data_IF_854077449344
#
_entry.id   IF_854077449344
#
_cell.length_a   1.000
_cell.length_b   1.000
_cell.length_c   1.000
_cell.angle_alpha   90.00
_cell.angle_beta   90.00
_cell.angle_gamma   90.00
#
_symmetry.space_group_name_H-M   'P 1'
#
loop_
_entity.id
_entity.type
_entity.pdbx_description
1 polymer ?
#
# COMPACT_ATOMS: atom_id res chain seq x y z
N UNK A 1 -24.16 13.73 14.77
CA UNK A 1 -22.79 14.53 14.79
C UNK A 1 -21.43 13.37 14.51
N UNK A 2 -22.12 12.11 14.55
CA UNK A 2 -20.76 10.52 14.29
C UNK A 2 -20.59 11.12 12.97
N UNK A 3 -21.57 10.68 12.31
CA UNK A 3 -21.36 11.21 10.31
C UNK A 3 -20.54 12.33 10.35
N UNK A 4 -20.60 13.72 11.05
CA UNK A 4 -20.00 14.55 10.45
C UNK A 4 -18.32 15.16 10.99
N UNK A 5 -18.21 14.03 11.91
CA UNK A 5 -16.82 13.56 12.57
C UNK A 5 -16.43 12.87 11.41
N UNK A 6 -16.92 11.41 11.01
CA UNK A 6 -16.44 10.64 10.44
C UNK A 6 -16.11 11.10 8.97
N UNK A 7 -16.88 11.66 8.28
CA UNK A 7 -16.76 12.68 7.26
C UNK A 7 -15.71 14.07 7.30
N UNK A 8 -15.31 14.52 8.32
CA UNK A 8 -14.25 15.49 8.69
C UNK A 8 -12.49 14.92 8.48
N UNK A 9 -13.00 13.41 8.95
CA UNK A 9 -11.63 12.72 9.41
C UNK A 9 -11.14 11.90 8.17
N UNK A 10 -12.41 11.46 7.50
CA UNK A 10 -12.00 10.83 6.31
C UNK A 10 -11.65 9.30 6.05
N UNK A 11 -10.84 8.84 7.17
CA UNK A 11 -10.11 7.74 7.30
C UNK A 11 -9.76 7.85 8.71
N UNK A 12 -9.27 6.48 9.15
CA UNK A 12 -8.53 6.25 10.35
C UNK A 12 -7.05 6.52 10.35
N UNK A 13 -6.71 6.87 11.02
CA UNK A 13 -5.07 7.27 11.14
C UNK A 13 -4.03 6.10 11.96
N UNK A 14 -3.20 5.62 11.53
CA UNK A 14 -2.06 4.65 11.92
C UNK A 14 -1.18 4.98 12.25
N UNK A 15 -0.95 4.86 13.54
CA UNK A 15 0.67 5.03 14.28
C UNK A 15 1.32 3.89 14.79
N UNK A 16 2.68 3.58 14.50
CA UNK A 16 3.01 2.58 15.20
C UNK A 16 3.00 2.24 16.62
N UNK A 17 2.11 3.04 17.65
CA UNK A 17 2.26 3.30 18.98
C UNK A 17 0.04 3.07 19.02
N UNK A 18 -0.01 3.88 18.39
CA UNK A 18 -1.82 4.11 18.30
C UNK A 18 -2.31 4.18 17.13
N UNK A 19 -4.18 3.86 17.17
CA UNK A 19 -4.70 4.42 16.11
C UNK A 19 -5.56 5.45 16.55
N UNK A 20 -5.95 6.22 15.43
CA UNK A 20 -7.20 7.65 15.74
C UNK A 20 -8.01 7.14 14.82
N UNK A 21 -8.90 6.14 15.64
CA UNK A 21 -10.49 6.11 14.68
C UNK A 21 -10.98 7.20 13.76
N UNK A 22 -11.56 6.48 12.96
CA UNK A 22 -12.51 7.33 12.35
C UNK A 22 -13.67 7.62 12.86
N UNK A 23 -14.55 6.33 13.72
CA UNK A 23 -15.24 6.51 14.24
C UNK A 23 -15.31 6.36 15.88
N UNK A 24 -16.21 6.62 16.40
CA UNK A 24 -15.93 6.24 18.02
C UNK A 24 -15.34 4.62 18.39
N UNK A 25 -14.49 4.43 19.59
CA UNK A 25 -14.16 3.39 19.50
C UNK A 25 -15.41 2.27 20.25
N UNK A 26 -16.34 2.42 21.17
CA UNK A 26 -17.26 1.83 21.03
C UNK A 26 -18.35 1.38 19.38
N UNK A 27 -17.92 1.94 18.52
CA UNK A 27 -18.18 1.20 17.66
C UNK A 27 -17.56 1.03 16.72
N UNK A 28 -16.24 1.30 16.32
CA UNK A 28 -15.03 1.11 15.69
C UNK A 28 -14.94 -0.20 16.35
N UNK A 29 -14.23 -0.83 17.47
CA UNK A 29 -13.88 -1.74 18.21
C UNK A 29 -14.53 -2.96 18.26
N UNK A 30 -16.31 -2.78 18.91
CA UNK A 30 -16.92 -3.46 19.33
C UNK A 30 -18.12 -3.80 18.26
N UNK A 31 -19.25 -2.43 18.41
CA UNK A 31 -20.58 -3.02 17.99
C UNK A 31 -20.45 -2.96 16.05
N UNK A 32 -19.39 -2.26 15.48
CA UNK A 32 -19.43 -2.88 14.06
C UNK A 32 -18.19 -3.63 13.41
N UNK A 33 -17.69 -3.90 14.90
CA UNK A 33 -16.80 -5.01 14.89
C UNK A 33 -17.12 -6.61 14.71
N UNK A 34 -16.86 -7.18 13.92
CA UNK A 34 -17.05 -8.55 13.64
C UNK A 34 -16.30 -9.40 14.52
N UNK A 35 -16.68 -9.53 16.08
CA UNK A 35 -15.99 -10.00 17.07
C UNK A 35 -16.41 -11.33 17.01
N UNK A 36 -15.98 -12.52 17.19
CA UNK A 36 -16.28 -13.65 17.77
C UNK A 36 -17.57 -14.19 18.76
N UNK A 37 -18.40 -14.89 17.98
CA UNK A 37 -19.32 -15.50 19.07
C UNK A 37 -20.33 -14.33 19.35
N UNK A 38 -20.63 -13.15 18.76
CA UNK A 38 -21.43 -12.25 18.85
C UNK A 38 -22.29 -11.98 17.33
N UNK A 39 -24.02 -12.00 17.24
CA UNK A 39 -24.49 -11.71 16.47
C UNK A 39 -23.92 -9.90 16.08
N UNK A 40 -23.70 -9.88 14.75
CA UNK A 40 -23.26 -8.20 14.03
C UNK A 40 -24.13 -7.95 12.81
N UNK A 41 -24.33 -7.01 12.65
CA UNK A 41 -25.83 -6.70 11.58
C UNK A 41 -24.05 -6.51 10.36
N UNK A 42 -24.40 -6.77 8.93
CA UNK A 42 -23.33 -6.50 7.98
C UNK A 42 -23.88 -6.64 7.02
N UNK A 43 -23.95 -5.85 5.69
CA UNK A 43 -23.21 -5.75 4.30
C UNK A 43 -22.80 -6.78 3.97
N UNK A 44 -23.25 -7.53 3.10
CA UNK A 44 -22.92 -9.02 2.59
C UNK A 44 -22.88 -9.11 1.10
N UNK A 45 -21.71 -8.91 0.57
CA UNK A 45 -21.33 -9.41 -0.70
C UNK A 45 -21.21 -10.69 -0.48
N UNK A 46 -22.15 -11.89 -1.34
CA UNK A 46 -22.34 -13.16 -2.42
C UNK A 46 -21.60 -12.85 -3.43
N UNK A 47 -20.69 -13.38 -3.95
CA UNK A 47 -19.96 -14.00 -4.79
C UNK A 47 -19.65 -15.29 -5.68
N UNK A 48 -20.35 -15.60 -6.56
CA UNK A 48 -20.17 -17.57 -7.14
C UNK A 48 -19.09 -17.16 -8.23
N UNK A 49 -18.32 -17.67 -8.17
CA UNK A 49 -17.04 -17.93 -9.05
C UNK A 49 -16.93 -18.97 -9.71
N UNK A 50 -16.88 -19.36 -11.23
CA UNK A 50 -16.91 -20.65 -12.11
C UNK A 50 -15.41 -20.20 -13.00
N UNK A 51 -14.33 -21.44 -12.47
CA UNK A 51 -13.19 -20.73 -13.26
C UNK A 51 -12.73 -20.02 -12.74
N UNK A 52 -12.49 -18.66 -13.50
CA UNK A 52 -12.04 -17.09 -13.45
C UNK A 52 -12.81 -16.32 -13.69
N UNK A 53 -14.55 -16.41 -13.49
CA UNK A 53 -15.31 -15.44 -13.96
C UNK A 53 -16.37 -15.41 -12.62
N UNK A 54 -16.41 -14.27 -12.48
CA UNK A 54 -17.84 -13.86 -11.84
C UNK A 54 -19.23 -14.11 -12.59
N UNK A 55 -19.90 -15.52 -12.08
CA UNK A 55 -21.07 -16.13 -12.96
C UNK A 55 -22.69 -15.17 -11.57
N UNK A 56 -22.03 -14.63 -10.70
CA UNK A 56 -23.45 -14.67 -9.75
C UNK A 56 -22.51 -13.44 -8.71
N UNK A 57 -23.09 -12.55 -8.72
CA UNK A 57 -23.23 -11.74 -7.16
C UNK A 57 -24.75 -11.36 -6.84
N UNK A 58 -24.93 -11.62 -5.04
CA UNK A 58 -26.02 -11.12 -4.76
C UNK A 58 -25.23 -9.53 -3.42
N UNK A 59 -25.92 -8.72 -3.14
CA UNK A 59 -25.95 -8.01 -1.82
C UNK A 59 -27.02 -8.75 -0.85
N UNK A 60 -26.72 -8.12 0.38
CA UNK A 60 -27.67 -8.78 1.44
C UNK A 60 -27.17 -7.94 2.63
N UNK A 61 -28.37 -7.31 3.51
CA UNK A 61 -27.84 -6.83 4.43
C UNK A 61 -28.54 -8.26 5.38
N UNK A 62 -27.44 -8.66 6.58
CA UNK A 62 -27.56 -9.99 7.08
C UNK A 62 -27.05 -9.87 8.76
N UNK A 63 -27.71 -10.59 9.59
CA UNK A 63 -27.08 -10.64 11.09
C UNK A 63 -26.28 -11.79 10.58
N UNK A 64 -25.16 -11.81 10.97
CA UNK A 64 -23.85 -12.99 10.88
C UNK A 64 -23.14 -13.21 12.39
N UNK A 65 -22.67 -14.28 12.54
CA UNK A 65 -22.14 -14.70 13.65
C UNK A 65 -20.79 -15.43 13.59
N UNK A 66 -19.68 -14.18 13.39
CA UNK A 66 -18.13 -14.65 13.46
C UNK A 66 -17.79 -16.05 14.52
N UNK A 67 -16.90 -17.16 13.47
CA UNK A 67 -16.90 -17.82 14.47
C UNK A 67 -15.29 -18.20 14.86
N UNK A 68 -14.95 -17.41 14.49
CA UNK A 68 -13.47 -17.11 14.46
C UNK A 68 -12.66 -15.89 14.24
N UNK A 69 -11.52 -15.21 15.19
CA UNK A 69 -10.68 -14.36 14.75
C UNK A 69 -9.64 -14.44 14.64
N UNK A 70 -9.00 -14.43 13.43
CA UNK A 70 -7.31 -15.58 13.38
C UNK A 70 -6.56 -14.36 12.73
N UNK A 71 -5.73 -14.38 13.23
CA UNK A 71 -4.41 -13.69 12.68
C UNK A 71 -3.86 -14.33 11.59
N UNK A 72 -3.05 -12.98 10.93
CA UNK A 72 -2.24 -14.11 9.55
C UNK A 72 -1.33 -15.13 9.58
N UNK A 73 -0.64 -15.00 10.77
CA UNK A 73 0.42 -15.98 11.29
C UNK A 73 -0.18 -17.07 11.41
N UNK A 74 -1.65 -16.80 12.28
CA UNK A 74 -2.19 -18.15 12.50
C UNK A 74 -2.83 -18.98 11.52
N UNK A 75 -3.52 -18.38 10.18
CA UNK A 75 -3.76 -18.55 8.98
C UNK A 75 -2.67 -19.45 8.25
N UNK A 76 -1.94 -19.11 8.47
CA UNK A 76 -0.64 -19.52 7.73
C UNK A 76 -0.08 -21.23 8.09
N UNK A 77 -0.32 -21.05 9.64
CA UNK A 77 0.01 -21.93 10.48
C UNK A 77 -1.05 -23.37 9.89
N UNK A 78 -2.13 -23.14 10.13
CA UNK A 78 -3.19 -23.71 9.81
C UNK A 78 -2.91 -24.31 8.50
N UNK A 79 -2.89 -23.92 7.72
CA UNK A 79 -2.44 -23.95 5.98
C UNK A 79 -1.35 -24.92 5.72
N UNK A 80 -0.02 -24.78 6.42
CA UNK A 80 0.95 -25.37 6.35
C UNK A 80 0.94 -26.80 7.37
N UNK A 81 -0.51 -27.07 8.43
CA UNK A 81 -0.87 -28.47 8.30
C UNK A 81 0.14 -28.38 10.07
N UNK A 82 0.88 -27.20 10.93
CA UNK A 82 1.20 -27.13 11.96
C UNK A 82 0.18 -27.14 12.78
N UNK A 83 -0.70 -26.63 12.79
CA UNK A 83 -2.31 -26.31 13.61
C UNK A 83 -3.24 -26.65 13.07
N UNK A 84 -4.22 -28.00 13.63
CA UNK A 84 -5.02 -28.44 12.75
C UNK A 84 -6.51 -27.84 13.71
N UNK A 85 -7.18 -27.62 13.09
CA UNK A 85 -8.71 -27.11 13.61
C UNK A 85 -9.69 -27.03 13.45
N UNK A 86 -11.10 -27.03 14.20
CA UNK A 86 -12.47 -27.23 13.02
C UNK A 86 -12.54 -26.10 11.59
N UNK A 87 -11.69 -25.14 12.00
CA UNK A 87 -11.65 -24.53 10.40
C UNK A 87 -10.63 -24.26 9.31
N UNK A 88 -10.16 -25.78 9.76
CA UNK A 88 -8.78 -25.97 8.84
C UNK A 88 -9.13 -26.43 7.14
N UNK A 89 -10.29 -26.74 7.48
CA UNK A 89 -11.14 -27.45 5.50
C UNK A 89 -11.28 -26.38 5.28
N UNK A 90 -11.99 -24.78 5.39
CA UNK A 90 -11.97 -23.80 5.00
C UNK A 90 -11.13 -22.82 4.87
N UNK A 91 -10.30 -22.84 5.59
CA UNK A 91 -8.56 -22.28 5.75
C UNK A 91 -8.36 -22.83 4.39
N UNK A 92 -8.45 -24.64 3.68
CA UNK A 92 -7.62 -25.07 2.62
C UNK A 92 -8.26 -24.80 1.42
N UNK A 93 -10.00 -24.07 1.51
CA UNK A 93 -10.68 -23.94 0.35
C UNK A 93 -10.41 -22.77 0.03
N UNK A 94 -10.19 -21.92 1.11
CA UNK A 94 -9.52 -20.57 0.84
C UNK A 94 -8.78 -20.52 0.05
N UNK A 95 -7.27 -21.01 0.33
CA UNK A 95 -6.19 -20.66 -0.33
C UNK A 95 -6.51 -21.52 -2.02
N UNK A 96 -7.06 -22.75 -1.97
CA UNK A 96 -7.55 -23.14 -3.56
C UNK A 96 -7.99 -22.05 -4.65
N UNK A 97 -8.98 -21.14 -3.61
CA UNK A 97 -9.87 -20.20 -4.10
C UNK A 97 -8.77 -18.67 -4.80
N UNK A 98 -7.90 -18.57 -3.42
CA UNK A 98 -6.37 -17.62 -3.69
C UNK A 98 -5.62 -18.32 -5.58
N UNK A 99 -5.62 -19.52 -5.70
CA UNK A 99 -4.92 -19.84 -6.72
C UNK A 99 -5.53 -19.33 -7.63
N UNK A 100 -7.06 -19.64 -8.06
CA UNK A 100 -7.83 -19.07 -8.87
C UNK A 100 -7.55 -17.58 -8.89
N UNK A 101 -7.89 -16.66 -8.27
CA UNK A 101 -8.24 -14.98 -7.85
C UNK A 101 -6.43 -14.68 -8.38
N UNK A 102 -5.25 -15.39 -8.48
CA UNK A 102 -3.87 -15.22 -8.70
C UNK A 102 -4.02 -15.48 -10.22
N UNK A 103 -4.32 -16.23 -10.42
CA UNK A 103 -4.52 -16.46 -12.27
C UNK A 103 -5.08 -15.13 -12.78
N UNK A 104 -6.64 -15.35 -12.13
CA UNK A 104 -7.18 -14.10 -12.58
C UNK A 104 -6.60 -12.49 -12.83
N UNK A 105 -5.43 -12.42 -11.37
CA UNK A 105 -4.88 -11.36 -11.22
C UNK A 105 -3.98 -10.93 -12.28
N UNK A 106 -3.04 -12.46 -12.45
CA UNK A 106 -2.08 -12.30 -13.80
C UNK A 106 -2.47 -12.34 -15.12
N UNK A 107 -4.01 -12.46 -15.43
CA UNK A 107 -4.34 -12.50 -16.96
C UNK A 107 -4.88 -10.77 -17.40
N UNK A 108 -5.18 -10.44 -16.09
CA UNK A 108 -5.70 -8.76 -16.18
C UNK A 108 -4.73 -8.00 -16.17
N UNK A 109 -3.23 -8.17 -15.74
CA UNK A 109 -2.08 -7.64 -15.93
C UNK A 109 -1.39 -6.85 -14.69
N UNK A 110 -2.05 -7.31 -13.43
CA UNK A 110 -2.15 -6.64 -11.85
C UNK A 110 -0.19 -6.32 -12.10
N UNK A 111 -0.03 -5.26 -11.57
CA UNK A 111 1.45 -4.73 -11.44
C UNK A 111 1.53 -5.00 -10.04
N UNK A 112 2.45 -5.61 -9.69
CA UNK A 112 2.71 -6.32 -8.75
C UNK A 112 4.08 -5.79 -8.06
N UNK A 113 3.78 -5.19 -7.36
CA UNK A 113 5.20 -4.35 -6.71
C UNK A 113 6.11 -4.94 -5.35
N UNK A 114 6.92 -5.30 -4.81
CA UNK A 114 8.24 -5.79 -4.26
C UNK A 114 8.19 -4.37 -3.18
N UNK A 115 7.52 -4.31 -2.19
CA UNK A 115 8.18 -3.20 -1.32
C UNK A 115 8.30 -3.87 0.19
N UNK A 116 9.68 -3.93 0.82
CA UNK A 116 9.98 -3.98 2.35
C UNK A 116 9.10 -3.64 2.95
N UNK A 117 8.58 -3.84 3.77
CA UNK A 117 7.42 -3.07 4.82
C UNK A 117 8.57 -3.65 6.74
N UNK A 118 8.57 -2.27 7.31
CA UNK A 118 9.15 -2.63 8.46
C UNK A 118 8.01 -2.21 9.66
N UNK A 119 7.96 -2.75 10.28
CA UNK A 119 7.06 -2.78 11.74
C UNK A 119 7.98 -2.57 13.21
N UNK A 120 7.63 -1.33 13.43
CA UNK A 120 8.19 -0.58 14.94
C UNK A 120 7.74 -1.65 15.90
N UNK A 121 8.68 -2.80 16.69
CA UNK A 121 8.16 -3.39 17.93
C UNK A 121 8.49 -2.58 18.86
N UNK A 122 7.62 -2.05 19.84
CA UNK A 122 7.99 -1.38 21.23
C UNK A 122 8.26 -2.40 22.36
N UNK A 123 9.20 -2.08 22.96
CA UNK A 123 9.70 -3.29 24.32
C UNK A 123 9.57 -2.78 25.41
N UNK A 124 9.58 -1.47 25.36
CA UNK A 124 9.00 -0.30 26.37
C UNK A 124 8.60 1.12 25.95
N UNK A 125 8.33 2.25 26.70
CA UNK A 125 8.66 3.20 26.37
C UNK A 125 9.60 4.45 26.02
N UNK A 126 10.81 3.68 26.28
CA UNK A 126 12.17 3.79 25.69
C UNK A 126 12.50 3.39 24.59
N UNK A 127 12.35 2.07 24.17
CA UNK A 127 13.02 1.49 23.30
C UNK A 127 12.09 0.60 22.35
N UNK A 128 12.34 0.48 21.08
CA UNK A 128 12.16 0.03 20.43
C UNK A 128 12.68 -0.57 18.85
N UNK A 129 12.56 -1.42 18.14
CA UNK A 129 12.97 -2.14 16.76
C UNK A 129 12.65 -1.94 15.90
N UNK A 130 13.25 -2.25 14.73
CA UNK A 130 12.58 -2.03 13.72
C UNK A 130 12.96 -3.48 13.44
N UNK A 131 11.29 -4.47 12.85
CA UNK A 131 11.49 -5.50 12.20
C UNK A 131 11.27 -5.56 10.71
N UNK A 132 11.97 -6.13 9.72
CA UNK A 132 11.10 -6.45 8.50
C UNK A 132 9.95 -7.42 8.67
N UNK A 133 9.08 -6.68 7.75
CA UNK A 133 7.78 -7.60 8.46
C UNK A 133 7.31 -8.74 7.89
N UNK A 134 7.20 -10.17 7.97
CA UNK A 134 6.78 -10.97 7.96
C UNK A 134 5.87 -11.14 6.77
N UNK A 135 5.92 -11.88 5.54
CA UNK A 135 5.30 -11.57 4.22
C UNK A 135 4.77 -13.14 4.45
N UNK A 136 3.09 -13.08 4.94
CA UNK A 136 2.66 -14.23 5.30
C UNK A 136 1.82 -14.22 3.46
N UNK A 137 1.46 -15.50 3.49
CA UNK A 137 0.29 -15.76 2.39
C UNK A 137 -0.91 -15.38 2.51
N UNK A 138 -1.42 -15.26 3.77
CA UNK A 138 -2.71 -15.38 4.18
C UNK A 138 -2.84 -13.27 3.89
N UNK A 139 -2.25 -12.25 3.78
CA UNK A 139 -1.73 -11.20 3.57
C UNK A 139 -2.88 -11.33 2.11
N UNK A 140 -2.02 -11.84 1.19
CA UNK A 140 -2.24 -12.05 -0.58
C UNK A 140 -3.90 -12.56 -0.28
N UNK A 141 -4.26 -14.08 0.43
CA UNK A 141 -5.30 -14.07 0.66
C UNK A 141 -6.45 -12.72 0.61
N UNK A 142 -6.34 -12.36 1.82
CA UNK A 142 -7.85 -11.48 2.01
C UNK A 142 -7.44 -10.12 1.12
N UNK A 143 -6.34 -9.74 0.27
CA UNK A 143 -6.39 -8.89 -0.35
C UNK A 143 -6.84 -8.92 -1.71
N UNK A 144 -6.16 -10.19 -2.23
CA UNK A 144 -7.06 -10.36 -3.82
C UNK A 144 -9.17 -10.93 -3.26
N UNK A 145 -9.10 -11.30 -2.57
CA UNK A 145 -10.70 -11.37 -2.11
C UNK A 145 -11.23 -9.60 -2.09
N UNK A 146 -10.51 -8.82 -1.12
CA UNK A 146 -11.20 -7.71 -1.46
C UNK A 146 -11.21 -6.92 -2.92
N UNK A 147 -10.25 -6.98 -3.10
CA UNK A 147 -10.06 -6.78 -5.10
C UNK A 147 -11.07 -7.31 -5.21
N UNK A 148 -11.31 -8.54 -5.28
CA UNK A 148 -12.30 -8.91 -5.93
C UNK A 148 -14.29 -8.39 -5.53
N UNK A 149 -14.29 -7.99 -4.49
CA UNK A 149 -15.61 -7.92 -3.70
C UNK A 149 -15.58 -6.20 -4.12
N UNK A 150 -14.35 -5.64 -4.07
CA UNK A 150 -14.08 -4.12 -4.21
C UNK A 150 -15.08 -4.04 -5.49
N UNK A 151 -14.09 -4.70 -6.93
CA UNK A 151 -14.40 -4.97 -8.12
C UNK A 151 -15.48 -5.34 -8.43
N UNK A 152 -16.58 -6.45 -8.24
CA UNK A 152 -17.77 -6.22 -7.88
C UNK A 152 -18.48 -5.36 -7.93
N UNK A 153 -18.59 -4.56 -6.72
CA UNK A 153 -19.41 -3.76 -6.23
C UNK A 153 -19.51 -2.45 -6.79
N UNK A 154 -17.88 -2.13 -7.44
CA UNK A 154 -17.75 -1.21 -8.27
C UNK A 154 -18.40 -1.23 -10.11
N UNK A 155 -18.42 -2.58 -10.36
CA UNK A 155 -19.41 -2.97 -11.61
C UNK A 155 -20.68 -3.00 -11.53
N UNK A 156 -21.38 -3.27 -10.06
CA UNK A 156 -22.58 -2.97 -9.89
C UNK A 156 -23.34 -1.57 -10.24
N UNK A 157 -22.14 -0.90 -9.14
CA UNK A 157 -22.75 0.22 -9.01
C UNK A 157 -22.84 1.10 -10.64
N UNK A 158 -21.41 1.02 -11.55
CA UNK A 158 -21.23 1.55 -12.24
C UNK A 158 -22.10 0.79 -13.24
N UNK A 159 -22.85 0.06 -13.61
CA UNK A 159 -23.91 -0.89 -14.82
C UNK A 159 -25.33 -0.35 -14.14
N UNK A 160 -25.41 0.42 -12.83
CA UNK A 160 -26.88 0.89 -12.59
C UNK A 160 -26.79 2.64 -13.04
N UNK A 161 -25.51 2.99 -13.42
CA UNK A 161 -25.65 4.70 -13.15
C UNK A 161 -25.05 5.21 -12.04
N UNK A 162 -24.82 4.47 -11.08
CA UNK A 162 -24.27 5.37 -10.11
C UNK A 162 -23.39 6.05 -9.88
N UNK A 163 -23.40 7.28 -9.31
CA UNK A 163 -22.28 7.99 -8.66
C UNK A 163 -21.98 7.96 -7.48
N UNK A 164 -21.04 6.56 -7.48
CA UNK A 164 -20.11 6.59 -5.98
C UNK A 164 -18.81 6.99 -6.03
N UNK A 165 -18.56 6.67 -4.80
CA UNK A 165 -17.42 7.00 -4.48
C UNK A 165 -16.04 6.02 -4.93
N UNK A 166 -16.00 6.28 -6.58
CA UNK A 166 -15.01 5.34 -7.17
C UNK A 166 -13.60 5.71 -6.99
N UNK A 167 -12.96 4.42 -6.85
CA UNK A 167 -11.10 4.57 -6.89
C UNK A 167 -10.15 4.72 -7.99
N UNK A 168 -9.93 5.75 -8.26
CA UNK A 168 -9.59 5.44 -9.90
C UNK A 168 -7.77 5.74 -9.74
N UNK A 169 -7.25 5.21 -10.87
CA UNK A 169 -5.37 4.97 -10.56
C UNK A 169 -5.47 4.87 -12.60
N UNK A 170 -5.26 6.34 -12.89
CA UNK A 170 -4.47 6.67 -14.31
C UNK A 170 -3.42 6.17 -14.37
N UNK A 171 -3.06 5.70 -15.92
CA UNK A 171 -1.79 5.48 -16.51
C UNK A 171 -0.77 6.69 -16.24
N UNK A 172 0.25 5.65 -16.13
CA UNK A 172 1.64 6.67 -15.85
C UNK A 172 1.42 7.96 -16.97
N UNK A 173 1.89 9.25 -16.15
CA UNK A 173 2.03 10.14 -17.22
C UNK A 173 3.05 10.34 -18.37
N UNK A 174 3.08 11.01 -19.35
CA UNK A 174 4.22 10.69 -20.26
C UNK A 174 5.55 11.43 -19.85
N UNK A 175 5.23 12.38 -18.43
CA UNK A 175 6.59 12.92 -18.31
C UNK A 175 7.21 11.95 -17.76
N UNK A 176 6.72 11.47 -16.84
CA UNK A 176 7.18 10.28 -15.93
C UNK A 176 7.86 8.97 -16.53
N UNK A 177 7.08 8.74 -17.96
CA UNK A 177 7.52 7.51 -18.34
C UNK A 177 8.62 7.96 -19.35
N UNK A 178 8.82 8.91 -19.21
CA UNK A 178 10.06 9.92 -20.40
C UNK A 178 11.30 9.23 -19.41
N UNK A 179 11.17 10.52 -17.82
CA UNK A 179 12.11 10.01 -16.28
C UNK A 179 12.33 8.50 -16.53
N UNK A 180 11.44 7.71 -16.32
CA UNK A 180 11.73 6.21 -16.29
C UNK A 180 12.14 5.55 -17.43
N UNK A 181 12.51 6.18 -18.87
CA UNK A 181 12.91 5.25 -19.76
C UNK A 181 14.53 5.96 -20.01
N UNK A 182 15.15 7.22 -19.60
CA UNK A 182 15.98 7.64 -18.82
C UNK A 182 16.58 7.34 -17.99
N UNK A 183 16.01 6.96 -16.97
CA UNK A 183 17.20 6.12 -15.53
C UNK A 183 17.04 4.87 -15.88
N UNK A 184 16.10 4.13 -16.71
CA UNK A 184 16.77 2.65 -17.39
C UNK A 184 18.52 2.59 -18.34
N UNK A 185 17.96 3.75 -19.08
CA UNK A 185 19.37 4.00 -20.45
C UNK A 185 20.58 3.98 -19.21
N UNK A 186 20.58 5.09 -17.81
CA UNK A 186 21.43 5.60 -17.76
C UNK A 186 22.68 4.04 -16.93
N UNK A 187 21.48 3.21 -16.76
CA UNK A 187 21.57 1.72 -16.07
C UNK A 187 22.23 0.67 -17.25
N UNK A 188 22.54 1.20 -17.92
CA UNK A 188 22.86 -0.03 -19.26
C UNK A 188 22.01 -0.62 -20.05
N UNK A 189 20.35 -0.68 -19.12
CA UNK A 189 19.23 -1.48 -19.45
C UNK A 189 19.02 -0.98 -21.04
N UNK A 190 19.03 -2.59 -22.08
CA UNK A 190 19.28 -2.37 -23.55
C UNK A 190 18.11 -2.48 -23.57
N UNK A 191 17.20 -2.79 -23.48
CA UNK A 191 15.40 -3.24 -23.46
C UNK A 191 14.69 -2.47 -22.97
N UNK A 192 14.26 -1.70 -23.91
CA UNK A 192 13.30 -0.18 -23.42
C UNK A 192 11.89 -0.49 -23.57
N UNK A 193 10.81 -0.35 -22.88
CA UNK A 193 9.70 -0.90 -23.23
C UNK A 193 8.60 0.15 -23.29
N UNK A 194 7.22 0.75 -23.80
CA UNK A 194 7.00 1.67 -24.00
C UNK A 194 5.80 2.45 -22.69
N UNK A 195 5.98 1.45 -21.58
CA UNK A 195 5.30 1.49 -20.60
C UNK A 195 3.88 2.67 -20.96
N UNK A 196 2.93 1.67 -21.37
CA UNK A 196 1.70 2.30 -21.91
C UNK A 196 0.93 1.44 -21.38
N UNK A 197 1.30 -0.18 -20.94
CA UNK A 197 0.65 -1.69 -20.37
C UNK A 197 1.39 -1.94 -19.25
N UNK A 198 0.13 -2.69 -17.96
CA UNK A 198 0.84 -3.14 -17.10
C UNK A 198 1.97 -4.08 -17.80
N UNK A 199 1.67 -4.88 -18.66
CA UNK A 199 2.57 -5.88 -19.24
C UNK A 199 4.05 -5.37 -19.18
N UNK A 200 4.45 -4.13 -19.68
CA UNK A 200 5.70 -3.52 -19.65
C UNK A 200 6.21 -3.75 -18.24
N UNK A 201 5.39 -3.15 -17.19
CA UNK A 201 6.16 -2.75 -15.66
C UNK A 201 6.11 -4.15 -15.68
N UNK A 202 5.24 -5.88 -15.59
CA UNK A 202 5.28 -6.72 -14.76
C UNK A 202 6.82 -7.61 -15.56
N UNK A 203 6.86 -7.04 -16.97
CA UNK A 203 8.15 -7.55 -17.35
C UNK A 203 9.93 -7.34 -16.52
N UNK A 204 9.79 -6.03 -16.28
CA UNK A 204 11.15 -5.47 -15.21
C UNK A 204 10.56 -6.20 -14.25
N UNK A 205 9.54 -6.11 -13.46
CA UNK A 205 9.53 -6.61 -11.44
C UNK A 205 9.47 -7.89 -11.83
N UNK A 206 9.35 -8.91 -12.83
CA UNK A 206 9.48 -10.09 -12.98
C UNK A 206 11.18 -10.51 -12.62
N UNK A 207 11.91 -9.63 -13.48
CA UNK A 207 13.90 -9.74 -13.53
C UNK A 207 14.27 -9.19 -12.40
N UNK A 208 13.46 -8.72 -11.50
CA UNK A 208 14.02 -8.02 -9.74
C UNK A 208 14.18 -9.01 -8.85
N UNK A 209 15.32 -9.84 -9.28
CA UNK A 209 15.51 -11.12 -7.99
C UNK A 209 16.84 -10.87 -7.04
N UNK A 210 17.43 -10.07 -7.15
CA UNK A 210 18.62 -9.63 -6.43
C UNK A 210 18.93 -8.18 -5.86
N UNK A 211 19.28 -8.09 -4.89
CA UNK A 211 19.24 -6.71 -4.36
C UNK A 211 20.07 -5.30 -5.33
N UNK A 212 20.90 -5.68 -6.73
CA UNK A 212 21.41 -5.05 -7.05
C UNK A 212 20.55 -4.60 -7.90
N UNK A 213 19.04 -4.90 -8.29
CA UNK A 213 17.75 -4.70 -9.42
C UNK A 213 16.62 -4.09 -8.50
N UNK A 214 17.00 -3.93 -7.19
CA UNK A 214 15.68 -3.63 -6.51
C UNK A 214 15.46 -2.16 -6.77
N UNK A 215 16.33 -1.14 -7.07
CA UNK A 215 16.09 0.05 -7.71
C UNK A 215 14.85 -0.06 -8.73
N UNK A 216 14.94 -1.05 -9.67
CA UNK A 216 13.95 -0.91 -10.67
C UNK A 216 12.59 -0.84 -10.23
N UNK A 217 12.44 -1.71 -9.23
CA UNK A 217 10.95 -1.74 -8.33
C UNK A 217 10.45 -0.21 -8.06
N UNK A 218 11.47 0.28 -7.30
CA UNK A 218 11.11 1.87 -6.69
C UNK A 218 11.07 3.05 -8.06
N UNK A 219 12.18 2.45 -8.82
CA UNK A 219 11.83 3.40 -10.50
C UNK A 219 10.53 3.32 -10.76
N UNK A 220 9.76 1.45 -11.07
CA UNK A 220 8.35 1.49 -11.95
C UNK A 220 7.36 1.90 -10.86
N UNK A 221 7.54 1.79 -9.60
CA UNK A 221 6.46 2.42 -8.43
C UNK A 221 6.47 4.32 -8.23
N UNK A 222 7.33 4.82 -8.49
CA UNK A 222 7.88 6.39 -8.47
C UNK A 222 7.39 6.89 -9.88
N UNK A 223 7.31 5.72 -11.28
CA UNK A 223 6.79 6.38 -12.51
C UNK A 223 5.03 6.14 -12.53
N UNK A 224 4.20 5.54 -11.89
CA UNK A 224 2.78 5.22 -11.32
C UNK A 224 2.17 6.45 -11.11
N UNK A 225 1.11 6.78 -11.53
CA UNK A 225 0.01 8.01 -11.16
C UNK A 225 -0.30 7.90 -9.87
N UNK A 226 -0.67 8.55 -8.86
CA UNK A 226 -1.75 8.72 -7.10
C UNK A 226 -2.67 8.16 -7.65
N UNK A 227 -3.46 7.32 -7.55
CA UNK A 227 -4.65 7.02 -7.16
C UNK A 227 -5.72 7.65 -6.29
N UNK A 228 -6.75 8.18 -6.96
CA UNK A 228 -7.69 9.29 -5.92
C UNK A 228 -9.20 8.54 -6.07
N UNK A 229 -10.06 9.17 -5.44
CA UNK A 229 -11.41 9.16 -5.64
C UNK A 229 -12.08 10.34 -6.28
N UNK A 230 -13.12 9.69 -7.20
CA UNK A 230 -13.97 10.06 -7.74
C UNK A 230 -15.10 9.94 -7.94
N UNK A 231 -16.37 10.34 -8.46
CA UNK A 231 -17.46 10.07 -8.77
C UNK A 231 -17.66 9.53 -10.31
N UNK A 232 -16.95 9.28 -11.01
CA UNK A 232 -16.99 8.80 -12.54
C UNK A 232 -15.92 7.94 -11.80
N UNK A 233 -16.13 6.79 -12.64
CA UNK A 233 -15.39 5.74 -12.92
C UNK A 233 -14.06 5.30 -13.91
N UNK A 234 -13.24 5.92 -13.62
CA UNK A 234 -12.01 5.19 -14.99
C UNK A 234 -11.36 4.47 -14.87
N UNK A 235 -11.32 3.20 -14.06
CA UNK A 235 -10.61 2.23 -13.36
C UNK A 235 -9.32 2.54 -13.17
N UNK A 236 -8.76 1.21 -12.77
CA UNK A 236 -7.63 1.35 -12.08
C UNK A 236 -6.33 0.37 -12.46
N UNK A 237 -5.46 1.23 -13.01
CA UNK A 237 -4.54 0.96 -14.20
C UNK A 237 -3.78 -0.26 -13.52
N UNK A 238 -3.11 0.16 -12.08
CA UNK A 238 -2.49 -0.76 -11.42
C UNK A 238 -3.13 -2.14 -10.83
N UNK A 239 -3.90 -2.41 -10.96
CA UNK A 239 -4.93 -3.40 -10.33
C UNK A 239 -5.36 -3.99 -12.15
N UNK A 240 -5.21 -3.48 -13.11
CA UNK A 240 -5.73 -3.64 -14.29
C UNK A 240 -7.28 -3.87 -14.39
N UNK A 241 -7.83 -3.10 -13.97
CA UNK A 241 -9.48 -3.33 -13.28
C UNK A 241 -9.86 -1.83 -14.44
N UNK A 242 -11.20 -2.60 -14.74
CA UNK A 242 -12.24 -1.49 -15.35
C UNK A 242 -12.72 -0.81 -14.59
N UNK A 243 -13.09 -1.29 -13.70
CA UNK A 243 -14.37 -0.68 -12.27
C UNK A 243 -13.41 -0.83 -11.29
N UNK A 244 -13.55 0.40 -10.42
CA UNK A 244 -13.02 -0.07 -8.66
C UNK A 244 -13.43 0.45 -8.20
N UNK A 245 -13.83 0.49 -6.76
CA UNK A 245 -14.29 1.16 -5.45
C UNK A 245 -13.38 0.48 -4.04
N UNK A 246 -13.82 1.42 -2.75
CA UNK A 246 -13.58 0.80 -2.05
C UNK A 246 -14.73 0.45 -0.69
N UNK A 247 -14.81 -0.98 -0.71
CA UNK A 247 -15.88 -1.33 -0.22
C UNK A 247 -15.79 -2.02 0.90
N UNK A 248 -14.61 -2.72 1.16
CA UNK A 248 -14.17 -3.82 1.92
C UNK A 248 -13.88 -3.16 3.81
N UNK A 249 -14.26 -2.09 3.76
CA UNK A 249 -13.17 -1.08 5.19
C UNK A 249 -14.15 -0.02 5.78
N UNK A 250 -15.16 -0.58 5.65
CA UNK A 250 -16.15 1.06 6.34
C UNK A 250 -16.02 1.43 7.57
N UNK A 251 -15.47 0.65 8.36
CA UNK A 251 -14.81 1.12 10.07
C UNK A 251 -14.11 1.94 9.95
N UNK A 252 -12.98 2.37 8.65
CA UNK A 252 -11.72 2.78 8.80
C UNK A 252 -11.86 3.67 7.83
N UNK A 253 -12.31 3.82 6.20
CA UNK A 253 -12.72 4.82 5.58
C UNK A 253 -14.20 5.26 4.53
N UNK A 254 -14.32 6.59 5.35
CA UNK A 254 -15.38 7.08 4.63
C UNK A 254 -16.09 7.04 3.66
N UNK A 255 -14.92 6.64 2.42
CA UNK A 255 -15.55 5.95 1.11
C UNK A 255 -16.24 4.60 1.27
N UNK A 256 -15.54 3.99 1.52
CA UNK A 256 -16.60 2.47 2.25
C UNK A 256 -17.57 2.80 2.38
N UNK A 257 -17.97 3.54 3.75
CA UNK A 257 -19.65 3.84 4.15
C UNK A 257 -20.74 4.93 3.20
N UNK A 258 -19.62 5.48 2.20
CA UNK A 258 -20.55 6.11 1.30
C UNK A 258 -21.33 4.84 0.32
N UNK A 259 -19.86 3.66 -0.48
CA UNK A 259 -20.42 2.97 -1.08
C UNK A 259 -21.55 2.03 -0.54
N UNK A 260 -21.14 2.01 0.52
CA UNK A 260 -22.64 1.00 1.78
C UNK A 260 -23.82 1.83 1.41
N UNK A 261 -23.30 3.31 1.76
CA UNK A 261 -24.80 3.36 1.52
C UNK A 261 -25.35 3.78 0.13
N UNK A 262 -24.51 3.84 -0.85
CA UNK A 262 -25.29 3.45 -2.27
C UNK A 262 -26.05 2.11 -2.20
N UNK A 263 -25.32 1.28 -1.98
CA UNK A 263 -25.75 -0.10 -2.02
C UNK A 263 -27.28 0.03 -1.53
N UNK A 264 -27.12 -0.14 0.30
CA UNK A 264 -28.58 -0.21 0.60
C UNK A 264 -29.36 1.19 0.29
N UNK A 265 -29.54 2.30 -0.34
CA UNK A 265 -30.64 2.82 -1.26
C UNK A 265 -30.54 2.13 -2.55
N UNK A 266 -30.19 1.80 -2.94
CA UNK A 266 -30.33 0.55 -4.32
C UNK A 266 -31.09 -0.06 -3.76
N UNK A 267 -31.04 -1.66 -2.58
CA UNK A 267 -31.46 -2.38 -2.51
C UNK A 267 -32.84 -1.90 -1.83
N UNK A 268 -32.93 -0.63 -1.71
CA UNK A 268 -34.91 -0.14 -0.71
C UNK A 268 -35.18 0.60 -2.03
N UNK A 269 -34.83 0.75 -3.12
CA UNK A 269 -35.01 1.82 -4.25
C UNK A 269 -35.18 2.85 -4.09
N UNK A 270 -34.47 3.63 -2.75
CA UNK A 270 -34.44 4.80 -2.13
C UNK A 270 -33.73 6.09 -3.51
N UNK A 271 -34.07 7.35 -3.53
CA UNK A 271 -33.58 7.98 -4.00
C UNK A 271 -31.95 8.15 -3.48
N UNK A 272 -30.98 8.08 -4.67
CA UNK A 272 -29.45 8.05 -4.26
C UNK A 272 -29.04 9.95 -4.21
N UNK A 273 -28.36 10.02 -3.11
CA UNK A 273 -26.95 11.35 -3.54
C UNK A 273 -26.55 11.53 -4.33
N UNK A 274 -26.87 12.75 -5.46
CA UNK A 274 -26.25 13.03 -6.15
C UNK A 274 -24.99 14.38 -6.02
N UNK A 275 -24.79 14.92 -4.87
CA UNK A 275 -23.91 15.84 -4.72
C UNK A 275 -22.58 15.14 -4.00
N UNK A 276 -21.99 14.53 -4.38
CA UNK A 276 -20.89 13.72 -3.46
C UNK A 276 -19.33 14.51 -4.28
N UNK A 277 -19.29 15.34 -5.46
CA UNK A 277 -17.99 15.64 -5.82
C UNK A 277 -17.09 16.49 -5.27
N UNK A 278 -17.44 17.13 -4.19
CA UNK A 278 -16.48 18.08 -3.61
C UNK A 278 -15.85 17.05 -2.25
N UNK A 279 -16.70 16.00 -1.73
CA UNK A 279 -16.16 14.82 -0.63
C UNK A 279 -15.51 14.13 -1.52
N UNK A 280 -15.24 13.76 -2.32
CA UNK A 280 -13.94 13.02 -3.27
C UNK A 280 -12.25 13.93 -3.35
N UNK A 281 -12.99 15.34 -3.28
CA UNK A 281 -11.82 15.48 -3.05
C UNK A 281 -11.08 15.56 -1.60
N UNK A 282 -12.22 15.81 -0.76
CA UNK A 282 -11.55 16.33 0.28
C UNK A 282 -11.45 14.39 0.98
N UNK A 283 -11.67 13.27 0.95
CA UNK A 283 -11.29 12.48 1.14
C UNK A 283 -10.26 11.61 0.87
N UNK A 284 -9.66 12.33 -0.75
CA UNK A 284 -8.81 12.04 -1.53
C UNK A 284 -7.13 12.76 -0.66
N UNK A 285 -7.58 13.82 -0.24
CA UNK A 285 -7.15 15.09 0.61
C UNK A 285 -6.60 14.40 2.08
N UNK A 286 -7.72 14.30 2.34
CA UNK A 286 -7.19 13.12 3.96
C UNK A 286 -6.44 12.12 3.90
N UNK A 287 -6.76 11.05 2.90
CA UNK A 287 -6.20 10.36 2.36
C UNK A 287 -4.26 10.49 2.34
N UNK A 288 -3.96 11.14 1.44
CA UNK A 288 -2.61 11.46 1.44
C UNK A 288 -1.89 12.45 2.44
N UNK A 289 -2.70 12.98 3.28
CA UNK A 289 -2.32 13.77 4.96
C UNK A 289 -1.96 12.62 5.55
N UNK A 290 -2.81 11.40 5.78
CA UNK A 290 -2.44 10.61 6.29
C UNK A 290 -1.15 9.81 6.15
N UNK A 291 -0.99 9.28 4.84
CA UNK A 291 0.27 8.65 4.51
C UNK A 291 1.62 9.66 4.87
N UNK A 292 1.53 11.30 4.61
CA UNK A 292 2.18 11.75 4.77
C UNK A 292 2.87 11.76 6.29
N UNK A 293 1.63 11.96 7.47
CA UNK A 293 1.64 11.48 8.63
C UNK A 293 2.48 10.35 9.36
N UNK A 294 1.91 9.11 8.29
CA UNK A 294 2.54 8.02 9.07
C UNK A 294 4.05 8.35 8.94
N UNK A 295 4.49 8.78 7.47
CA UNK A 295 5.40 8.70 7.30
C UNK A 295 6.47 9.86 7.89
N UNK A 296 6.24 10.96 8.49
CA UNK A 296 6.88 11.99 9.25
C UNK A 296 7.25 11.56 10.60
N UNK A 297 6.15 10.68 10.83
CA UNK A 297 6.23 9.95 12.22
C UNK A 297 7.24 8.80 12.18
N UNK A 298 7.13 7.76 10.66
CA UNK A 298 8.48 7.02 10.70
C UNK A 298 9.55 7.46 10.14
N UNK A 299 10.15 8.56 10.22
CA UNK A 299 11.36 9.66 9.74
C UNK A 299 12.03 9.97 10.83
N UNK A 300 11.11 10.23 11.97
CA UNK A 300 11.40 10.60 13.73
C UNK A 300 11.30 9.48 14.21
N UNK A 301 11.10 8.06 14.23
CA UNK A 301 11.15 7.31 14.50
C UNK A 301 12.51 6.89 14.38
N UNK A 302 13.31 6.54 12.98
CA UNK A 302 13.93 6.25 12.51
C UNK A 302 15.53 6.85 13.04
N UNK A 303 15.27 8.58 13.11
CA UNK A 303 15.75 9.32 13.89
C UNK A 303 16.58 9.14 15.08
N UNK A 304 15.09 8.84 16.48
CA UNK A 304 15.50 8.77 17.46
C UNK A 304 16.40 7.24 17.56
N UNK A 305 15.92 6.20 16.71
CA UNK A 305 16.25 4.91 17.36
C UNK A 305 18.07 4.48 16.24
N UNK A 306 18.51 5.98 15.65
CA UNK A 306 19.71 5.78 15.13
C UNK A 306 20.75 6.68 15.94
N UNK A 307 19.80 7.77 16.89
CA UNK A 307 20.81 8.17 18.09
C UNK A 307 20.80 7.67 19.52
N UNK A 308 19.77 6.75 19.53
CA UNK A 308 19.78 5.49 20.93
C UNK A 308 20.77 4.77 20.22
N UNK A 309 20.58 4.22 19.64
CA UNK A 309 21.76 3.05 19.17
C UNK A 309 23.51 3.66 18.69
N UNK A 310 23.84 4.72 18.44
CA UNK A 310 24.64 5.52 18.04
C UNK A 310 25.43 5.24 16.93
N UNK A 311 24.48 4.34 16.16
CA UNK A 311 25.31 3.71 14.97
C UNK A 311 25.36 5.10 13.73
N UNK A 312 26.37 5.32 13.21
CA UNK A 312 27.00 6.39 12.66
C UNK A 312 27.05 6.07 10.67
N UNK A 313 27.56 4.51 10.63
CA UNK A 313 27.58 4.35 9.34
C UNK A 313 26.54 3.21 8.83
N UNK A 314 26.08 3.58 7.66
CA UNK A 314 25.03 3.11 6.95
C UNK A 314 25.49 2.48 5.70
N UNK A 315 24.99 1.57 4.87
CA UNK A 315 25.12 1.29 3.44
C UNK A 315 23.72 1.53 3.04
N UNK A 316 23.70 2.08 1.69
CA UNK A 316 22.84 2.81 0.70
C UNK A 316 22.79 2.73 -0.38
N UNK A 317 21.38 2.63 -0.95
CA UNK A 317 21.33 3.13 -2.33
C UNK A 317 21.03 4.27 -2.82
N UNK A 318 21.71 4.99 -4.18
CA UNK A 318 21.18 6.21 -4.49
C UNK A 318 19.58 6.08 -4.99
N UNK A 319 18.93 6.79 -4.35
CA UNK A 319 17.80 6.69 -4.80
C UNK A 319 16.81 8.27 -5.03
N UNK A 320 17.83 9.28 -4.92
CA UNK A 320 17.51 10.13 -5.64
C UNK A 320 18.68 11.47 -6.17
N UNK A 321 18.85 12.21 -7.37
CA UNK A 321 19.85 13.04 -7.49
C UNK A 321 19.39 13.99 -8.04
N UNK A 322 19.89 15.45 -7.44
CA UNK A 322 19.20 16.67 -7.44
C UNK A 322 20.70 17.69 -7.39
N UNK A 323 20.20 19.31 -7.88
CA UNK A 323 21.28 19.77 -8.12
C UNK A 323 22.07 20.34 -7.29
N UNK A 324 21.70 19.96 -5.94
CA UNK A 324 22.43 20.94 -4.14
C UNK A 324 22.49 19.42 -3.62
N UNK A 325 22.74 17.65 -4.20
CA UNK A 325 22.69 16.40 -3.49
C UNK A 325 22.23 15.53 -3.73
N UNK A 326 22.53 14.21 -3.39
CA UNK A 326 22.14 12.77 -3.64
C UNK A 326 21.15 12.61 -2.09
N UNK A 327 19.82 11.93 -2.64
CA UNK A 327 19.28 10.98 -1.45
C UNK A 327 19.68 10.26 -1.46
N UNK A 328 19.72 9.04 -0.17
CA UNK A 328 20.04 7.54 -0.09
C UNK A 328 19.32 7.27 0.55
N UNK A 329 18.65 6.15 -0.17
CA UNK A 329 17.28 5.47 1.38
C UNK A 329 18.86 4.12 1.62
N UNK A 330 18.50 4.20 2.63
CA UNK A 330 19.66 3.20 3.62
C UNK A 330 18.88 1.65 3.49
N UNK A 331 19.97 0.66 3.34
CA UNK A 331 19.47 -0.97 2.97
C UNK A 331 18.77 -1.11 4.66
N UNK A 332 19.45 -1.06 5.83
CA UNK A 332 18.81 -1.75 6.61
C UNK A 332 17.97 -1.05 7.99
N UNK A 333 18.00 0.17 7.49
CA UNK A 333 16.49 0.45 7.92
C UNK A 333 15.55 1.37 6.80
N UNK A 334 14.09 1.51 7.39
CA UNK A 334 13.62 2.45 6.82
C UNK A 334 13.72 3.85 6.33
N UNK A 335 14.99 4.56 6.71
CA UNK A 335 15.43 5.96 6.56
C UNK A 335 15.75 6.83 5.03
N UNK A 336 15.49 7.44 4.70
CA UNK A 336 16.35 8.08 3.67
C UNK A 336 17.06 9.21 3.77
N UNK A 337 18.36 9.08 3.63
CA UNK A 337 19.34 10.54 3.93
C UNK A 337 19.49 11.60 3.11
N UNK A 338 20.04 12.61 2.98
CA UNK A 338 20.46 13.72 1.93
C UNK A 338 21.85 13.73 2.35
N UNK A 339 22.67 13.75 1.21
CA UNK A 339 24.16 13.90 1.18
C UNK A 339 24.01 15.39 0.09
N UNK A 340 24.82 16.54 0.45
CA UNK A 340 24.86 17.95 -0.09
C UNK A 340 26.06 17.37 -0.91
N UNK A 341 26.13 18.28 -1.86
CA UNK A 341 27.52 18.17 -2.61
C UNK A 341 28.64 19.04 -1.91
N UNK A 342 27.96 20.47 -1.88
CA UNK A 342 28.96 21.27 -0.99
C UNK A 342 30.01 20.93 0.60
N UNK A 343 29.47 19.76 0.27
CA UNK A 343 30.16 19.06 1.76
C UNK A 343 31.02 17.82 1.90
N UNK A 344 31.06 17.20 -0.05
CA UNK A 344 31.57 16.52 -0.33
C UNK A 344 33.33 16.36 -0.85
N UNK A 345 33.60 18.30 -1.00
CA UNK A 345 34.55 18.57 -1.74
C UNK A 345 35.42 18.63 -0.34
N UNK A 346 35.86 17.30 -0.03
CA UNK A 346 37.73 17.61 0.01
C UNK A 346 38.51 16.59 0.04
N UNK A 347 38.32 16.13 -1.39
CA UNK A 347 39.01 15.45 -2.68
C UNK A 347 38.33 15.53 -3.93
N UNK A 348 38.66 16.09 -5.24
CA UNK A 348 39.19 16.00 -6.25
C UNK A 348 38.57 14.51 -7.05
N UNK A 349 37.29 14.48 -6.86
CA UNK A 349 36.84 13.51 -8.11
C UNK A 349 35.35 13.88 -8.28
N UNK A 350 34.75 14.24 -9.57
CA UNK A 350 33.46 14.59 -9.82
C UNK A 350 32.81 13.00 -9.74
N UNK A 351 32.59 12.98 -8.67
CA UNK A 351 32.06 11.12 -8.29
C UNK A 351 30.22 11.69 -9.23
N UNK A 352 29.98 10.78 -10.59
CA UNK A 352 28.95 11.34 -11.04
C UNK A 352 28.17 10.16 -10.45
N UNK A 353 27.64 10.18 -9.61
CA UNK A 353 26.75 9.00 -8.57
C UNK A 353 25.50 8.98 -9.79
N UNK A 354 24.86 7.67 -9.70
CA UNK A 354 23.73 7.01 -10.87
C UNK A 354 22.65 6.59 -9.59
N UNK A 355 21.89 6.49 -10.52
CA UNK A 355 20.33 6.50 -9.31
C UNK A 355 20.70 4.71 -9.03
N UNK A 356 20.48 4.37 -7.95
CA UNK A 356 20.31 2.92 -7.47
C UNK A 356 21.64 2.15 -7.26
N UNK A 357 23.03 3.22 -7.47
CA UNK A 357 24.16 2.87 -7.05
C UNK A 357 23.96 2.37 -5.29
N UNK A 358 24.98 1.23 -4.94
CA UNK A 358 25.28 0.93 -3.89
C UNK A 358 26.14 1.93 -3.05
N UNK A 359 26.21 2.76 -1.88
CA UNK A 359 26.75 3.33 -1.41
C UNK A 359 27.20 2.96 0.01
N UNK A 360 28.28 3.51 0.65
CA UNK A 360 28.58 3.45 2.27
C UNK A 360 28.64 5.36 2.26
N UNK A 361 27.84 5.27 3.64
CA UNK A 361 27.97 6.67 4.26
C UNK A 361 27.89 6.93 5.84
N UNK A 362 28.30 7.95 6.03
CA UNK A 362 28.28 7.88 7.73
C UNK A 362 27.29 9.47 8.06
N UNK A 363 25.94 9.51 8.99
CA UNK A 363 25.34 10.48 9.38
C UNK A 363 25.94 11.27 10.19
N UNK A 364 26.32 12.92 9.28
CA UNK A 364 26.81 13.94 10.15
C UNK A 364 25.91 14.78 10.52
N UNK A 365 24.45 14.56 10.51
CA UNK A 365 23.54 15.29 11.54
C UNK A 365 22.10 14.67 11.37
N UNK A 366 21.65 14.59 12.69
CA UNK A 366 20.15 13.67 12.69
C UNK A 366 19.75 14.99 13.77
N UNK A 367 18.59 14.89 12.62
CA UNK A 367 17.63 15.79 13.46
C UNK A 367 16.04 15.13 13.97
N UNK A 368 15.86 14.89 15.06
CA UNK A 368 14.52 14.09 15.79
C UNK A 368 13.40 14.86 15.66
N UNK A 369 13.59 16.19 15.44
CA UNK A 369 12.07 17.48 15.51
C UNK A 369 11.01 16.91 14.55
N UNK A 370 12.07 16.68 13.48
CA UNK A 370 11.86 16.46 11.87
C UNK A 370 12.04 15.10 11.15
N UNK A 371 12.91 14.34 11.53
CA UNK A 371 12.96 13.31 11.50
C UNK A 371 14.22 13.33 9.95
N UNK A 372 14.65 14.47 9.94
CA UNK A 372 15.37 14.51 8.59
C UNK A 372 16.90 14.70 9.08
N UNK A 373 17.94 13.45 7.90
CA UNK A 373 19.62 12.59 8.20
C UNK A 373 20.15 13.44 7.19
N UNK A 374 21.33 14.21 7.49
CA UNK A 374 22.62 14.21 6.51
C UNK A 374 23.32 13.43 6.77
N UNK A 375 23.60 12.74 4.98
CA UNK A 375 24.72 11.77 5.35
C UNK A 375 26.45 12.79 4.66
N UNK A 376 27.21 12.18 4.92
CA UNK A 376 28.25 12.73 4.43
C UNK A 376 29.44 11.45 4.32
N UNK A 377 30.70 11.60 3.75
CA UNK A 377 31.69 10.41 3.71
C UNK A 377 31.21 9.14 2.65
N UNK A 378 30.27 9.75 1.78
CA UNK A 378 29.70 9.09 0.85
C UNK A 378 31.27 8.14 -0.40
N UNK A 379 30.94 6.92 0.14
CA UNK A 379 31.69 6.15 -1.24
C UNK A 379 31.30 5.24 -1.64
N UNK A 380 31.16 5.02 -3.12
CA UNK A 380 30.54 4.01 -3.88
C UNK A 380 31.72 3.02 -2.94
N UNK A 381 30.67 1.80 -3.00
CA UNK A 381 30.73 0.05 -2.85
C UNK A 381 30.82 -0.32 -4.13
N UNK A 382 32.36 -0.75 -4.69
CA UNK A 382 32.85 -1.64 -5.74
C UNK A 382 32.02 -2.53 -5.62
N UNK A 383 31.28 -3.21 -6.76
CA UNK A 383 30.89 -4.67 -6.87
C UNK A 383 31.82 -5.67 -6.84
N UNK A 384 31.92 -6.11 -5.85
CA UNK A 384 32.43 -7.67 -5.96
C UNK A 384 31.99 -8.45 -6.85
N UNK A 385 32.43 -8.14 -8.24
CA UNK A 385 32.02 -9.15 -8.98
C UNK A 385 31.11 -10.62 -9.06
#
# INVERSE_FOLDING_TARGET
PIDIEARKRGNSFYFPDRVIPMLPEILSNNICSLVPNQIRASLVCEIILKNTKVIKYKFHRAKILSKARLTYKEVDEIHKNTKKNKISKLVDNLFKALETLKKVSENRGKIEFKVKEYEINFMNDKEFKFEEKENFKSYRLIEEFMVLANNVVATHLNSNGVKSAYRNHEKPKDEKIKELKKSLKLRNIKEIRDFRAQKDFNFYLKKTFSKQTSFINDLMLRAQSKAYYDIKNIGHFGLGLNHYTHFTSPIRRYSDLLVHRDLIEMIFNKKLNKNKKELMNHLTFQEKKSDELERKINDRLCSIYIKINKKKFFTGIVDGIESFGIFIKAVELPFSALARFSKFHNNEENINYKFGQLVSFKIIRNNIKNGKILAGNVKLLEKNE
#
